data_IF_771686249717
#
_entry.id   IF_771686249717
#
_cell.length_a   1.000
_cell.length_b   1.000
_cell.length_c   1.000
_cell.angle_alpha   90.00
_cell.angle_beta   90.00
_cell.angle_gamma   90.00
#
_symmetry.space_group_name_H-M   'P 1'
#
loop_
_entity.id
_entity.type
_entity.pdbx_description
1 polymer ?
#
# COMPACT_ATOMS: atom_id res chain seq x y z
N UNK A 1 -5.90 6.98 16.41
CA UNK A 1 -6.02 5.18 16.74
C UNK A 1 -5.79 5.30 18.04
N UNK A 2 -4.54 6.00 19.01
CA UNK A 2 -4.29 6.00 20.21
C UNK A 2 -5.05 7.00 21.37
N UNK A 3 -5.74 8.10 20.65
CA UNK A 3 -6.24 8.78 21.58
C UNK A 3 -8.01 8.16 21.19
N UNK A 4 -8.15 7.83 20.30
CA UNK A 4 -9.40 6.59 20.39
C UNK A 4 -9.56 5.94 21.34
N UNK A 5 -8.56 4.87 21.83
CA UNK A 5 -8.12 3.66 22.38
C UNK A 5 -8.27 4.06 23.92
N UNK A 6 -7.31 5.57 24.08
CA UNK A 6 -7.40 5.78 25.54
C UNK A 6 -8.48 6.27 26.00
N UNK A 7 -9.27 6.62 25.08
CA UNK A 7 -10.93 7.30 25.59
C UNK A 7 -11.94 6.50 25.34
N UNK A 8 -11.53 5.14 25.44
CA UNK A 8 -12.25 3.87 25.09
C UNK A 8 -13.04 3.67 23.92
N UNK A 9 -13.23 4.58 23.14
CA UNK A 9 -13.98 4.79 21.69
C UNK A 9 -13.32 3.34 20.39
N UNK A 10 -12.58 2.41 20.82
CA UNK A 10 -11.89 2.24 20.32
C UNK A 10 -11.41 1.30 21.21
N UNK A 11 -11.60 -0.36 21.00
CA UNK A 11 -10.95 -1.24 22.04
C UNK A 11 -9.81 -2.36 20.94
N UNK A 12 -8.83 -2.54 21.61
CA UNK A 12 -7.47 -3.80 20.87
C UNK A 12 -8.58 -4.98 21.14
N UNK A 13 -8.46 -5.70 20.13
CA UNK A 13 -9.80 -7.17 20.07
C UNK A 13 -8.26 -8.05 19.66
N UNK A 14 -7.36 -7.80 19.21
CA UNK A 14 -6.13 -9.04 18.83
C UNK A 14 -5.49 -8.69 17.78
N UNK A 15 -4.93 -9.76 17.32
CA UNK A 15 -4.01 -9.77 16.11
C UNK A 15 -5.24 -10.67 14.95
N UNK A 16 -4.80 -10.20 14.31
CA UNK A 16 -6.07 -11.15 13.04
C UNK A 16 -6.11 -12.48 13.05
N UNK A 17 -4.39 -13.43 13.21
CA UNK A 17 -4.45 -14.25 13.76
C UNK A 17 -4.30 -15.04 15.26
N UNK A 18 -5.34 -14.00 15.96
CA UNK A 18 -5.60 -14.36 17.71
C UNK A 18 -6.80 -13.37 18.15
N UNK A 19 -7.44 -13.31 17.43
CA UNK A 19 -8.73 -12.18 17.50
C UNK A 19 -9.14 -12.60 18.61
N UNK A 20 -9.37 -11.59 19.81
CA UNK A 20 -10.79 -12.18 21.17
C UNK A 20 -12.06 -11.92 20.77
N UNK A 21 -12.55 -13.11 20.68
CA UNK A 21 -13.96 -13.31 19.92
C UNK A 21 -15.08 -12.59 21.63
N UNK A 22 -14.79 -12.90 22.75
CA UNK A 22 -14.93 -12.48 23.82
C UNK A 22 -15.67 -11.25 23.35
N UNK A 23 -14.44 -10.50 23.52
CA UNK A 23 -14.59 -8.84 23.69
C UNK A 23 -15.72 -8.57 22.01
N UNK A 24 -15.18 -9.13 20.95
CA UNK A 24 -15.77 -9.05 19.55
C UNK A 24 -17.67 -9.31 19.67
N UNK A 25 -17.40 -10.11 20.37
CA UNK A 25 -19.13 -10.58 20.50
C UNK A 25 -19.94 -10.06 21.48
N UNK A 26 -19.19 -9.19 22.45
CA UNK A 26 -20.02 -8.60 23.91
C UNK A 26 -20.23 -7.20 23.38
N UNK A 27 -19.28 -6.42 22.32
CA UNK A 27 -19.55 -5.42 21.62
C UNK A 27 -20.48 -4.97 20.80
N UNK A 28 -21.46 -6.85 20.16
CA UNK A 28 -21.70 -6.30 19.54
C UNK A 28 -21.56 -6.37 18.37
N UNK A 29 -20.41 -6.73 17.98
CA UNK A 29 -19.88 -6.44 16.15
C UNK A 29 -20.57 -7.41 15.19
N UNK A 30 -20.48 -6.82 14.43
CA UNK A 30 -21.27 -6.93 13.06
C UNK A 30 -20.93 -7.22 11.81
N UNK A 31 -19.56 -6.63 11.58
CA UNK A 31 -18.64 -7.05 10.62
C UNK A 31 -17.39 -6.79 10.79
N UNK A 32 -16.46 -7.80 10.64
CA UNK A 32 -14.84 -7.91 10.30
C UNK A 32 -14.71 -7.01 9.23
N UNK A 33 -13.40 -6.39 9.20
CA UNK A 33 -12.61 -6.02 8.05
C UNK A 33 -11.67 -6.42 8.19
N UNK A 34 -11.49 -7.02 7.29
CA UNK A 34 -9.71 -8.17 7.43
C UNK A 34 -9.27 -7.68 6.28
N UNK A 35 -7.47 -7.60 6.52
CA UNK A 35 -6.77 -7.82 5.73
C UNK A 35 -6.72 -8.90 4.77
N UNK A 36 -5.61 -9.38 3.79
CA UNK A 36 -5.28 -9.94 2.72
C UNK A 36 -4.51 -11.02 3.71
N UNK A 37 -3.98 -10.73 5.05
CA UNK A 37 -3.21 -11.37 5.37
C UNK A 37 -4.47 -12.63 6.30
N UNK A 38 -5.52 -12.36 6.54
CA UNK A 38 -6.62 -13.62 6.87
C UNK A 38 -6.41 -14.95 6.20
N UNK A 39 -5.64 -14.70 4.87
CA UNK A 39 -5.71 -15.89 4.08
C UNK A 39 -4.64 -16.98 4.28
N UNK A 40 -3.95 -16.40 5.69
CA UNK A 40 -2.75 -17.47 5.98
C UNK A 40 -3.31 -17.75 7.62
N UNK A 41 -4.37 -17.76 7.53
CA UNK A 41 -5.54 -18.32 8.37
C UNK A 41 -7.05 -18.25 8.87
N UNK A 42 -7.03 -19.06 7.18
CA UNK A 42 -8.44 -18.98 7.15
C UNK A 42 -9.68 -19.40 8.36
N UNK A 43 -8.98 -20.63 8.85
CA UNK A 43 -10.12 -20.58 10.01
C UNK A 43 -10.41 -19.52 11.37
N UNK A 44 -9.52 -18.62 11.08
CA UNK A 44 -10.20 -17.50 11.86
C UNK A 44 -11.54 -16.99 11.07
N UNK A 45 -11.47 -16.68 9.90
CA UNK A 45 -12.17 -15.98 9.30
C UNK A 45 -13.34 -17.13 9.30
N UNK A 46 -13.45 -18.38 9.13
CA UNK A 46 -14.35 -19.41 9.33
C UNK A 46 -14.99 -19.44 10.67
N UNK A 47 -14.40 -18.91 12.00
CA UNK A 47 -14.96 -18.67 12.92
C UNK A 47 -15.60 -17.81 13.07
N UNK A 48 -15.24 -16.48 12.58
CA UNK A 48 -16.09 -15.32 12.91
C UNK A 48 -17.31 -15.24 11.75
N UNK A 49 -17.62 -15.98 10.70
CA UNK A 49 -18.29 -16.16 10.10
C UNK A 49 -19.87 -17.15 11.10
N UNK A 50 -18.82 -18.51 11.51
CA UNK A 50 -19.85 -19.25 12.38
C UNK A 50 -20.46 -18.88 13.19
N UNK A 51 -19.97 -17.24 14.03
CA UNK A 51 -20.35 -16.74 15.17
C UNK A 51 -21.57 -15.55 14.23
N UNK A 52 -21.75 -15.77 13.27
CA UNK A 52 -23.01 -14.82 12.48
C UNK A 52 -21.93 -13.42 12.24
N UNK A 53 -20.60 -13.15 12.25
CA UNK A 53 -20.23 -12.10 11.95
C UNK A 53 -19.24 -12.32 10.51
N UNK A 54 -19.82 -11.19 9.50
CA UNK A 54 -19.25 -11.50 8.41
C UNK A 54 -18.51 -10.78 8.19
N UNK A 55 -17.08 -11.57 6.86
CA UNK A 55 -16.03 -11.00 7.04
C UNK A 55 -15.42 -10.06 5.45
N UNK A 56 -15.55 -9.03 5.62
CA UNK A 56 -14.97 -8.30 4.50
C UNK A 56 -13.49 -8.21 4.04
N UNK A 57 -12.95 -9.27 2.93
CA UNK A 57 -11.40 -8.83 2.91
C UNK A 57 -11.12 -7.39 2.07
N UNK A 58 -10.44 -6.62 2.63
CA UNK A 58 -10.03 -5.52 2.42
C UNK A 58 -8.76 -5.17 1.69
N UNK A 59 -8.71 -5.34 0.19
CA UNK A 59 -7.87 -5.53 -0.89
C UNK A 59 -7.00 -4.38 -1.41
N UNK A 60 -7.13 -3.04 -0.53
CA UNK A 60 -6.74 -1.92 -1.41
C UNK A 60 -5.35 -1.64 -1.75
N UNK A 61 -4.48 -2.35 -0.72
CA UNK A 61 -3.81 -2.61 -1.05
C UNK A 61 -2.98 -3.56 -2.49
N UNK A 62 -3.59 -4.12 -3.31
CA UNK A 62 -3.33 -4.71 -4.58
C UNK A 62 -4.13 -3.44 -5.81
N UNK A 63 -4.71 -2.55 -5.47
CA UNK A 63 -4.62 -1.71 -6.88
C UNK A 63 -3.60 -1.63 -6.98
N UNK A 64 -3.38 -1.02 -8.27
CA UNK A 64 -2.42 -0.62 -8.74
C UNK A 64 -2.12 1.17 -9.09
N UNK A 65 -2.96 1.42 -9.43
CA UNK A 65 -3.57 2.59 -9.48
C UNK A 65 -3.67 3.75 -8.20
N UNK A 66 -3.20 4.71 -7.99
CA UNK A 66 -3.13 5.76 -6.19
C UNK A 66 -4.46 5.83 -6.46
N UNK A 67 -5.26 6.15 -7.08
CA UNK A 67 -6.86 6.58 -6.87
C UNK A 67 -7.58 5.67 -6.79
N UNK A 68 -7.17 4.34 -7.46
CA UNK A 68 -7.69 3.12 -6.75
C UNK A 68 -7.61 2.46 -5.81
N UNK A 69 -6.67 2.62 -5.14
CA UNK A 69 -6.11 2.68 -3.45
C UNK A 69 -7.43 3.73 -2.61
N UNK A 70 -7.39 4.80 -3.10
CA UNK A 70 -8.16 5.88 -2.46
C UNK A 70 -9.63 5.48 -2.62
N UNK A 71 -10.05 5.23 -3.87
CA UNK A 71 -12.15 4.55 -4.31
C UNK A 71 -12.06 3.81 -3.17
N UNK A 72 -11.31 3.06 -2.19
CA UNK A 72 -11.69 1.93 -1.29
C UNK A 72 -12.52 2.91 0.00
N UNK A 73 -12.01 4.24 0.27
CA UNK A 73 -12.52 5.20 1.09
C UNK A 73 -14.88 5.47 0.93
N UNK A 74 -14.71 5.35 -0.27
CA UNK A 74 -15.86 5.17 -0.42
C UNK A 74 -17.14 4.06 0.27
N UNK A 75 -16.41 2.91 -0.03
CA UNK A 75 -16.84 1.77 0.43
C UNK A 75 -16.79 2.04 2.12
N UNK A 76 -16.01 2.32 2.57
CA UNK A 76 -15.89 3.01 4.38
C UNK A 76 -16.79 3.87 4.48
N UNK A 77 -16.91 5.08 3.84
CA UNK A 77 -18.20 5.99 3.60
C UNK A 77 -19.61 5.23 3.81
N UNK A 78 -19.75 4.64 2.82
CA UNK A 78 -20.97 3.58 2.51
C UNK A 78 -21.53 2.63 4.05
N UNK A 79 -20.25 1.98 4.69
CA UNK A 79 -20.53 1.26 5.84
C UNK A 79 -20.51 1.88 7.27
N UNK A 80 -20.44 3.31 7.08
CA UNK A 80 -20.23 4.03 8.11
C UNK A 80 -21.27 5.00 8.01
N UNK A 81 -21.84 5.18 7.10
CA UNK A 81 -23.34 6.66 6.26
C UNK A 81 -22.41 7.87 6.30
N UNK A 82 -20.97 7.67 5.77
CA UNK A 82 -20.86 8.97 5.14
C UNK A 82 -20.08 9.41 3.81
N UNK A 83 -21.04 8.54 3.06
CA UNK A 83 -20.99 8.98 1.44
C UNK A 83 -20.20 10.31 1.08
N UNK A 84 -21.18 10.77 1.39
CA UNK A 84 -21.11 12.52 1.02
C UNK A 84 -19.83 13.46 1.31
N UNK A 85 -19.13 12.61 2.44
CA UNK A 85 -17.85 13.24 2.74
C UNK A 85 -16.75 12.02 2.23
N UNK A 86 -16.84 11.01 2.28
CA UNK A 86 -16.16 10.12 1.44
C UNK A 86 -15.79 10.50 -0.19
N UNK A 87 -17.31 11.43 -0.92
CA UNK A 87 -17.26 11.28 -2.12
C UNK A 87 -16.19 12.66 -2.50
N UNK A 88 -16.91 13.84 -1.46
CA UNK A 88 -16.48 14.78 -1.92
C UNK A 88 -14.93 15.21 -1.40
N UNK A 89 -14.44 13.88 -0.88
CA UNK A 89 -12.45 14.34 -0.57
C UNK A 89 -11.92 13.40 -1.78
N UNK A 90 -12.74 12.21 -2.30
CA UNK A 90 -12.37 11.37 -3.52
C UNK A 90 -12.19 12.34 -4.89
N UNK A 91 -13.23 13.25 -4.56
CA UNK A 91 -13.25 14.25 -6.07
C UNK A 91 -12.37 15.00 -6.03
N UNK A 92 -11.96 15.49 -4.75
CA UNK A 92 -11.28 17.00 -4.55
C UNK A 92 -9.88 15.98 -4.81
N UNK A 93 -9.42 14.61 -4.62
CA UNK A 93 -8.21 14.41 -4.48
C UNK A 93 -8.09 14.48 -6.67
N UNK A 94 -9.38 13.67 -6.85
CA UNK A 94 -9.14 13.11 -8.47
C UNK A 94 -8.77 14.36 -9.20
N UNK A 95 -9.15 15.53 -8.87
CA UNK A 95 -9.28 16.89 -9.81
C UNK A 95 -7.59 17.47 -9.37
N UNK A 96 -7.22 17.26 -8.23
CA UNK A 96 -5.96 17.26 -8.36
C UNK A 96 -4.77 16.67 -9.25
N UNK A 97 -5.05 15.55 -9.15
CA UNK A 97 -4.53 14.40 -9.88
C UNK A 97 -4.52 15.04 -11.24
N UNK A 98 -6.14 15.11 -11.90
CA UNK A 98 -6.24 15.30 -13.53
C UNK A 98 -5.20 17.06 -13.42
N UNK A 99 -5.16 17.88 -12.70
CA UNK A 99 -4.13 18.96 -12.88
C UNK A 99 -2.57 18.37 -13.37
N UNK A 100 -2.18 17.58 -13.07
CA UNK A 100 -0.36 16.97 -12.58
C UNK A 100 -0.96 16.11 -13.97
N UNK A 101 -1.91 15.44 -14.44
CA UNK A 101 -1.66 14.48 -15.73
C UNK A 101 -1.82 15.19 -16.88
N UNK A 102 -1.94 16.50 -16.94
CA UNK A 102 -2.32 17.09 -18.03
C UNK A 102 -0.64 17.77 -18.19
N UNK A 103 0.32 17.34 -17.35
CA UNK A 103 1.78 18.09 -17.91
C UNK A 103 2.56 16.60 -18.89
N UNK A 104 3.23 17.33 -19.48
CA UNK A 104 3.86 16.23 -20.29
C UNK A 104 4.82 15.51 -19.17
N UNK A 105 5.10 14.20 -20.02
CA UNK A 105 6.12 13.06 -19.23
C UNK A 105 7.46 14.36 -19.61
N UNK A 106 8.37 14.20 -18.70
CA UNK A 106 9.32 14.73 -18.51
C UNK A 106 10.78 14.28 -19.35
N UNK A 107 10.73 12.95 -19.54
CA UNK A 107 11.75 11.67 -19.88
C UNK A 107 13.13 11.45 -18.80
N UNK A 108 12.33 11.86 -17.48
CA UNK A 108 13.34 11.63 -16.23
C UNK A 108 13.30 10.03 -15.85
N UNK A 109 14.47 9.33 -15.59
CA UNK A 109 14.28 8.24 -14.91
C UNK A 109 14.32 7.97 -13.15
N UNK A 110 13.34 7.61 -13.29
CA UNK A 110 13.23 7.87 -11.62
C UNK A 110 13.52 5.96 -10.91
N UNK A 111 14.52 5.66 -10.03
CA UNK A 111 14.51 4.61 -9.30
C UNK A 111 13.73 4.95 -7.65
N UNK A 112 13.17 4.09 -7.28
CA UNK A 112 12.43 4.09 -6.12
C UNK A 112 12.78 2.71 -5.00
N UNK A 113 13.81 2.43 -4.40
CA UNK A 113 14.16 1.43 -3.23
C UNK A 113 14.51 1.51 -2.27
N UNK A 114 15.02 0.65 -1.31
CA UNK A 114 15.68 0.79 -0.36
C UNK A 114 17.07 -0.56 -0.23
N UNK A 115 18.00 -0.46 0.79
CA UNK A 115 18.77 -1.64 0.70
C UNK A 115 18.56 -2.35 2.28
N UNK A 116 17.98 -3.38 2.20
CA UNK A 116 17.92 -4.46 2.99
C UNK A 116 19.16 -5.14 4.06
N UNK A 117 19.10 -4.87 5.14
CA UNK A 117 20.22 -5.88 6.12
C UNK A 117 20.81 -6.68 5.20
N UNK A 118 20.84 -7.30 4.43
CA UNK A 118 21.63 -7.97 4.14
C UNK A 118 22.19 -7.94 2.65
N UNK A 119 22.23 -6.38 2.45
CA UNK A 119 22.82 -5.56 1.52
C UNK A 119 22.12 -5.92 -0.09
N UNK A 120 20.69 -6.79 -0.02
CA UNK A 120 20.21 -6.70 -1.40
C UNK A 120 19.58 -5.46 -1.46
N UNK A 121 18.91 -4.51 -2.70
CA UNK A 121 18.34 -3.55 -3.07
C UNK A 121 16.62 -4.24 -2.82
N UNK A 122 16.06 -3.51 -2.17
CA UNK A 122 14.74 -3.72 -2.73
C UNK A 122 13.82 -2.65 -3.37
N UNK A 123 13.49 -3.00 -4.68
CA UNK A 123 12.78 -2.52 -5.39
C UNK A 123 10.81 -2.78 -5.66
N UNK A 124 10.77 -1.35 -6.28
CA UNK A 124 9.17 -1.75 -6.73
C UNK A 124 8.98 -2.60 -8.27
N UNK A 125 7.73 -3.30 -8.20
CA UNK A 125 7.94 -3.84 -9.77
C UNK A 125 6.60 -3.20 -10.56
N UNK A 126 7.05 -3.15 -11.98
CA UNK A 126 6.24 -2.05 -12.53
C UNK A 126 4.74 -2.25 -12.52
N UNK A 127 3.99 -2.70 -12.20
CA UNK A 127 2.41 -2.77 -11.99
C UNK A 127 2.27 -2.33 -10.70
N UNK A 128 3.27 -2.40 -9.81
CA UNK A 128 3.03 -1.32 -8.45
C UNK A 128 2.56 0.14 -7.96
N UNK A 129 1.32 0.46 -7.42
CA UNK A 129 1.43 1.87 -7.38
C UNK A 129 2.26 3.02 -6.98
N UNK A 130 3.52 2.66 -6.33
CA UNK A 130 4.55 3.50 -6.49
C UNK A 130 5.31 4.28 -7.76
N UNK A 131 5.38 2.87 -8.53
CA UNK A 131 5.83 2.75 -10.58
C UNK A 131 4.80 3.90 -11.17
N UNK A 132 3.76 3.60 -10.30
CA UNK A 132 2.18 4.52 -11.43
C UNK A 132 2.36 5.86 -10.78
N UNK A 133 2.53 5.77 -9.95
CA UNK A 133 3.09 7.43 -8.92
C UNK A 133 4.05 8.17 -9.88
N UNK A 134 5.40 7.57 -10.04
CA UNK A 134 6.02 8.22 -11.08
C UNK A 134 5.94 8.55 -12.36
N UNK A 135 5.06 7.41 -12.78
CA UNK A 135 5.00 7.78 -14.41
C UNK A 135 3.50 8.76 -14.28
N UNK A 136 2.73 9.03 -13.71
CA UNK A 136 1.34 9.85 -13.49
C UNK A 136 2.40 11.46 -12.98
N UNK A 137 3.35 11.38 -12.23
CA UNK A 137 4.14 12.68 -11.70
C UNK A 137 4.88 13.19 -13.73
N UNK A 138 4.85 12.13 -14.05
CA UNK A 138 5.61 12.63 -15.90
C UNK A 138 7.12 11.87 -15.56
N UNK A 139 7.47 11.07 -14.71
CA UNK A 139 8.99 10.55 -14.72
C UNK A 139 8.86 9.15 -15.50
N UNK A 140 9.45 8.17 -15.87
CA UNK A 140 9.65 6.97 -16.56
C UNK A 140 10.36 5.91 -14.90
N UNK A 141 9.55 4.97 -14.44
CA UNK A 141 9.77 4.26 -13.66
C UNK A 141 11.34 3.16 -14.04
N UNK A 142 12.50 3.06 -13.91
CA UNK A 142 13.68 2.24 -14.12
C UNK A 142 13.56 1.56 -14.41
N UNK A 143 13.19 0.15 -13.81
CA UNK A 143 12.66 -0.91 -14.55
C UNK A 143 11.36 -1.37 -14.48
N UNK A 144 11.57 -2.10 -15.76
CA UNK A 144 10.73 -2.46 -16.67
C UNK A 144 10.33 -3.86 -16.31
N UNK A 145 9.03 -4.57 -16.50
CA UNK A 145 8.62 -6.13 -16.46
C UNK A 145 9.48 -6.68 -17.08
N UNK A 146 10.41 -6.69 -18.55
CA UNK A 146 11.58 -7.71 -19.43
C UNK A 146 12.24 -7.15 -18.05
N UNK A 147 12.93 -6.17 -17.98
CA UNK A 147 14.44 -6.36 -17.12
C UNK A 147 14.38 -7.39 -15.76
N UNK A 148 13.15 -7.27 -15.52
CA UNK A 148 12.88 -7.82 -13.92
C UNK A 148 12.83 -9.18 -14.30
N UNK A 149 12.02 -9.99 -15.54
CA UNK A 149 11.49 -10.95 -16.16
C UNK A 149 10.34 -11.52 -15.30
N UNK A 150 9.68 -10.37 -14.93
CA UNK A 150 7.87 -10.52 -14.07
C UNK A 150 6.90 -10.28 -15.29
N UNK A 151 5.57 -10.44 -14.81
CA UNK A 151 4.10 -10.01 -15.76
C UNK A 151 4.45 -8.34 -15.64
N UNK A 152 3.83 -7.92 -16.57
CA UNK A 152 3.79 -6.49 -16.86
C UNK A 152 2.96 -5.41 -15.22
N UNK A 153 1.62 -6.45 -15.15
CA UNK A 153 0.68 -5.93 -14.09
C UNK A 153 1.20 -6.58 -12.55
N UNK A 154 2.36 -7.20 -12.57
CA UNK A 154 3.35 -7.33 -11.45
C UNK A 154 3.20 -6.73 -10.37
N UNK A 155 2.41 -6.85 -8.99
CA UNK A 155 2.44 -5.89 -7.72
C UNK A 155 3.48 -6.20 -6.48
N UNK A 156 3.65 -5.29 -5.50
CA UNK A 156 4.46 -5.00 -4.59
C UNK A 156 6.36 -5.18 -5.02
N UNK A 157 6.80 -5.93 -4.35
CA UNK A 157 8.40 -5.37 -4.29
C UNK A 157 8.76 -6.68 -4.62
N UNK A 158 10.34 -7.06 -5.19
CA UNK A 158 11.42 -7.69 -5.15
C UNK A 158 12.71 -7.57 -4.88
N UNK A 159 13.45 -8.06 -4.26
CA UNK A 159 14.67 -8.27 -4.07
C UNK A 159 15.42 -8.18 -5.36
N UNK A 160 16.57 -7.35 -4.91
CA UNK A 160 17.15 -7.50 -6.74
C UNK A 160 19.14 -7.14 -6.30
N UNK A 161 20.18 -7.88 -6.38
CA UNK A 161 21.28 -7.83 -6.11
C UNK A 161 22.19 -6.34 -6.46
N UNK A 162 23.11 -5.69 -5.53
CA UNK A 162 23.18 -4.71 -5.65
C UNK A 162 24.16 -4.19 -6.57
N UNK A 163 25.00 -4.94 -7.69
CA UNK A 163 25.34 -4.94 -8.55
C UNK A 163 24.48 -4.96 -10.23
N UNK A 164 23.39 -5.14 -9.77
CA UNK A 164 22.55 -5.62 -11.01
C UNK A 164 21.62 -3.87 -10.61
N UNK A 165 21.31 -4.08 -9.55
CA UNK A 165 20.20 -2.14 -9.36
C UNK A 165 21.79 -0.66 -9.64
N UNK A 166 22.64 -1.08 -9.32
CA UNK A 166 23.80 -0.20 -9.66
C UNK A 166 24.03 0.17 -11.20
N UNK A 167 24.24 -0.85 -11.74
CA UNK A 167 24.44 -1.52 -13.48
C UNK A 167 23.45 -0.33 -13.78
N UNK A 168 21.84 -0.50 -13.82
CA UNK A 168 21.06 0.04 -13.58
C UNK A 168 20.44 1.38 -13.48
N UNK A 169 20.75 2.07 -12.58
CA UNK A 169 20.46 2.93 -11.91
C UNK A 169 21.26 3.92 -11.99
N UNK A 170 23.08 3.77 -12.28
CA UNK A 170 24.17 4.88 -12.02
C UNK A 170 23.58 5.96 -12.59
N UNK A 171 22.99 5.57 -13.74
CA UNK A 171 22.36 6.89 -15.13
C UNK A 171 21.70 7.48 -14.54
N UNK A 172 20.38 6.82 -13.77
CA UNK A 172 19.00 7.21 -13.56
C UNK A 172 19.02 8.79 -13.05
N UNK A 173 18.07 9.62 -13.45
CA UNK A 173 17.99 10.91 -13.17
C UNK A 173 17.67 11.80 -11.48
N UNK A 174 16.91 10.53 -11.05
CA UNK A 174 16.91 10.56 -9.36
C UNK A 174 16.64 9.37 -8.87
N UNK A 175 16.94 9.44 -7.62
CA UNK A 175 17.23 8.01 -6.73
C UNK A 175 16.31 8.57 -5.47
N UNK A 176 15.59 8.03 -5.52
CA UNK A 176 14.34 8.15 -4.72
C UNK A 176 14.25 6.54 -3.20
N UNK A 177 15.58 7.12 -2.05
CA UNK A 177 15.24 6.11 -1.15
C UNK A 177 13.95 6.17 -0.02
N UNK A 178 13.86 4.93 0.00
CA UNK A 178 12.32 4.74 1.21
C UNK A 178 13.20 4.59 2.30
N UNK A 179 13.34 5.58 2.91
CA UNK A 179 13.80 5.08 4.51
C UNK A 179 12.60 5.20 5.43
N UNK A 180 11.51 4.80 5.30
CA UNK A 180 10.25 4.59 5.92
C UNK A 180 10.66 2.80 6.95
N UNK A 181 11.47 1.96 6.21
CA UNK A 181 11.89 0.88 6.33
C UNK A 181 12.54 1.19 7.97
N UNK A 182 13.99 1.52 7.74
CA UNK A 182 14.46 1.77 8.78
C UNK A 182 14.68 2.85 9.85
N UNK A 183 13.97 3.56 9.78
CA UNK A 183 13.66 5.37 10.29
C UNK A 183 14.79 6.07 10.37
N UNK A 184 15.84 5.80 9.73
CA UNK A 184 17.09 6.46 9.55
C UNK A 184 17.06 7.05 7.50
N UNK A 185 17.68 8.44 7.76
CA UNK A 185 18.04 8.80 6.57
C UNK A 185 19.25 8.56 6.11
N UNK A 186 19.50 7.70 5.33
CA UNK A 186 20.93 7.33 4.72
C UNK A 186 21.83 8.73 4.24
N UNK A 187 23.10 8.75 5.19
CA UNK A 187 23.75 10.05 4.32
C UNK A 187 24.79 9.53 3.22
N UNK A 188 25.38 10.57 2.50
CA UNK A 188 25.81 10.22 1.64
C UNK A 188 27.01 9.40 1.22
N UNK A 189 27.56 9.17 2.65
CA UNK A 189 29.18 8.34 2.78
C UNK A 189 28.13 6.71 3.06
N UNK A 190 27.13 6.52 2.85
CA UNK A 190 26.48 5.24 3.48
C UNK A 190 25.94 4.48 2.04
N UNK A 191 25.85 4.92 1.01
CA UNK A 191 25.70 4.60 -0.61
C UNK A 191 27.10 4.58 -1.31
#
# INVERSE_FOLDING_TARGET
>A
IQAALEQGTMLYVGKYSAPDYETILSQGCNLAIESTMIYHSPEIQEKLETLGIPVLVERSSYESHPLGRMEWMKLYGLLLNRETEADAYFTAQSEKLDSILTEKNTGKTVAFFYITTNGSVNIRKPGDYTSKMIELAGGNYLFSAEDLNVEENALSTMNIQMETFYAAAKDADYLIYNSTIDGDIPNMEQF
#
